data_IF_838848126862
#
_entry.id   IF_838848126862
#
_cell.length_a   1.000
_cell.length_b   1.000
_cell.length_c   1.000
_cell.angle_alpha   90.00
_cell.angle_beta   90.00
_cell.angle_gamma   90.00
#
_symmetry.space_group_name_H-M   'P 1'
#
loop_
_entity.id
_entity.type
_entity.pdbx_description
1 polymer ?
#
# COMPACT_ATOMS: atom_id res chain seq x y z
N UNK A 1 -14.61 -6.40 26.11
CA UNK A 1 -14.99 -5.28 24.96
C UNK A 1 -13.86 -5.90 23.56
N UNK A 2 -14.37 -6.05 22.75
CA UNK A 2 -14.04 -6.06 21.42
C UNK A 2 -13.38 -4.95 20.74
N UNK A 3 -11.67 -5.43 20.49
CA UNK A 3 -10.87 -4.32 19.93
C UNK A 3 -11.66 -4.20 18.44
N UNK A 4 -11.72 -3.16 18.13
CA UNK A 4 -12.16 -2.94 16.75
C UNK A 4 -10.72 -2.58 16.09
N UNK A 5 -10.49 -2.93 14.35
CA UNK A 5 -9.63 -2.95 13.81
C UNK A 5 -10.13 -2.26 12.52
N UNK A 6 -9.04 -1.46 12.16
CA UNK A 6 -9.23 -0.38 11.06
C UNK A 6 -8.04 -0.59 10.00
N UNK A 7 -8.78 -0.57 8.64
CA UNK A 7 -7.02 -0.30 7.50
C UNK A 7 -7.45 0.89 7.20
N UNK A 8 -5.61 1.68 7.14
CA UNK A 8 -5.64 3.03 6.27
C UNK A 8 -4.58 2.92 5.34
N UNK A 9 -4.96 3.41 4.20
CA UNK A 9 -3.82 4.03 3.17
C UNK A 9 -3.51 4.84 3.99
N UNK A 10 -2.07 5.07 4.03
CA UNK A 10 -0.83 6.35 4.58
C UNK A 10 -1.19 6.89 3.23
N UNK A 11 -1.24 8.42 3.37
CA UNK A 11 -1.61 9.03 2.46
C UNK A 11 0.13 9.27 2.14
N UNK A 12 0.00 9.99 0.50
CA UNK A 12 1.65 10.17 -0.18
C UNK A 12 2.26 11.75 0.28
N UNK A 13 1.08 12.44 0.92
CA UNK A 13 1.35 13.93 1.20
C UNK A 13 1.32 13.71 2.49
N UNK A 14 2.47 13.21 3.04
CA UNK A 14 3.00 13.10 4.50
C UNK A 14 3.63 14.72 5.00
N UNK A 15 3.18 15.12 5.38
CA UNK A 15 3.94 16.18 5.95
C UNK A 15 5.36 15.84 6.83
N UNK A 16 6.66 16.26 6.67
CA UNK A 16 7.79 15.78 7.23
C UNK A 16 7.52 15.95 8.47
N UNK A 17 6.80 16.38 9.42
CA UNK A 17 6.55 16.36 11.04
C UNK A 17 6.37 14.89 11.48
N UNK A 18 5.37 14.32 10.63
CA UNK A 18 4.74 12.61 10.60
C UNK A 18 5.37 11.57 10.03
N UNK A 19 6.69 11.83 9.23
CA UNK A 19 7.33 10.93 8.60
C UNK A 19 8.29 10.10 9.67
N UNK A 20 8.42 10.86 10.63
CA UNK A 20 9.36 10.39 12.00
C UNK A 20 8.79 9.38 12.64
N UNK A 21 7.56 9.59 13.57
CA UNK A 21 6.38 9.20 13.78
C UNK A 21 6.63 7.54 13.10
N UNK A 22 6.03 7.76 11.95
CA UNK A 22 5.35 6.39 11.08
C UNK A 22 6.52 5.52 10.88
N UNK A 23 7.54 6.20 10.29
CA UNK A 23 8.93 5.40 10.12
C UNK A 23 9.23 4.80 11.39
N UNK A 24 9.15 5.14 12.77
CA UNK A 24 9.31 4.36 13.74
C UNK A 24 8.51 3.59 13.91
N UNK A 25 7.22 3.65 14.11
CA UNK A 25 6.05 2.51 13.73
C UNK A 25 6.61 1.32 12.99
N UNK A 26 6.96 1.82 11.54
CA UNK A 26 7.04 1.03 10.42
C UNK A 26 8.35 -0.09 10.76
N UNK A 27 9.74 0.54 11.75
CA UNK A 27 10.71 -0.01 11.96
C UNK A 27 10.41 -1.21 13.08
N UNK A 28 9.57 -0.62 14.20
CA UNK A 28 8.95 -1.72 15.28
C UNK A 28 8.21 -3.16 14.48
N UNK A 29 7.66 -2.51 13.05
CA UNK A 29 6.79 -3.36 12.55
C UNK A 29 7.38 -4.75 12.10
N UNK A 30 8.86 -4.74 12.05
CA UNK A 30 9.94 -5.79 11.44
C UNK A 30 11.10 -5.59 10.81
N UNK A 31 11.54 -4.42 10.40
CA UNK A 31 13.14 -4.51 9.61
C UNK A 31 13.46 -3.35 10.08
N UNK A 32 14.88 -3.71 10.02
CA UNK A 32 15.86 -3.13 10.80
C UNK A 32 16.47 -1.96 9.77
N UNK A 33 15.48 -1.00 8.48
CA UNK A 33 16.06 -0.46 7.85
C UNK A 33 16.42 0.61 7.96
N UNK A 34 17.14 1.50 7.86
CA UNK A 34 17.71 2.99 8.39
C UNK A 34 16.14 3.74 8.20
N UNK A 35 16.00 4.75 8.82
CA UNK A 35 14.54 5.69 8.72
C UNK A 35 15.01 6.55 7.84
N UNK A 36 16.04 6.38 6.76
CA UNK A 36 16.42 6.89 5.48
C UNK A 36 15.85 6.00 4.39
N UNK A 37 15.88 5.10 4.89
CA UNK A 37 15.74 4.05 3.83
C UNK A 37 13.91 3.68 3.76
N UNK A 38 13.15 3.89 5.12
CA UNK A 38 11.79 3.93 4.97
C UNK A 38 10.90 5.40 4.29
N UNK A 39 11.82 6.37 4.93
CA UNK A 39 11.19 7.80 4.09
C UNK A 39 11.31 6.89 2.83
N UNK A 40 11.80 6.99 2.04
CA UNK A 40 12.21 6.59 0.68
C UNK A 40 10.96 6.03 0.19
N UNK A 41 10.53 5.32 0.63
CA UNK A 41 9.56 3.90 0.65
C UNK A 41 8.47 4.44 0.79
N UNK A 42 8.47 5.29 1.60
CA UNK A 42 7.18 5.86 2.37
C UNK A 42 6.65 6.85 1.39
N UNK A 43 7.40 7.63 0.53
CA UNK A 43 7.07 8.74 -0.33
C UNK A 43 7.51 8.28 -1.92
N UNK A 44 7.65 7.16 -2.01
CA UNK A 44 7.44 6.61 -3.35
C UNK A 44 5.69 7.00 -3.76
N UNK A 45 5.90 7.57 -4.79
CA UNK A 45 4.37 8.15 -5.06
C UNK A 45 3.74 6.80 -5.93
N UNK A 46 4.66 6.01 -6.31
CA UNK A 46 4.09 4.73 -6.53
C UNK A 46 3.51 3.43 -5.31
N UNK A 47 4.17 3.47 -4.79
CA UNK A 47 3.25 2.89 -3.29
C UNK A 47 2.39 3.00 -2.77
N UNK A 48 1.60 2.11 -2.70
CA UNK A 48 0.48 2.30 -1.49
C UNK A 48 0.86 1.52 -0.27
N UNK A 49 0.73 2.04 0.47
CA UNK A 49 0.94 1.40 1.68
C UNK A 49 -0.37 1.19 3.17
N UNK A 50 -0.94 -0.22 3.09
CA UNK A 50 -2.39 -0.02 3.76
C UNK A 50 -1.86 -0.66 4.90
N UNK A 51 -2.38 -0.09 5.67
CA UNK A 51 -1.57 -0.64 7.73
C UNK A 51 -3.31 -0.67 8.16
N UNK A 52 -3.45 -1.90 9.29
CA UNK A 52 -4.05 -2.46 9.83
C UNK A 52 -3.35 -1.66 11.17
N UNK A 53 -4.54 -1.44 11.80
CA UNK A 53 -4.29 -0.40 12.96
C UNK A 53 -4.83 -1.34 14.14
N UNK A 54 -5.11 -2.01 15.72
CA UNK A 54 -5.92 -2.06 16.26
C UNK A 54 -6.20 -0.26 17.45
N UNK A 55 -7.44 -0.16 16.87
CA UNK A 55 -7.99 0.88 17.73
C UNK A 55 -8.34 0.92 19.47
N UNK A 56 -7.90 1.43 20.15
CA UNK A 56 -7.91 1.16 21.40
C UNK A 56 -9.04 2.28 22.06
N UNK A 57 -10.10 2.33 22.13
CA UNK A 57 -11.42 3.16 22.76
C UNK A 57 -11.93 4.04 21.77
N UNK A 58 -13.50 3.98 21.10
CA UNK A 58 -14.30 4.66 21.80
C UNK A 58 -14.43 5.86 22.75
N UNK A 59 -14.62 7.13 21.65
CA UNK A 59 -14.39 8.38 21.65
C UNK A 59 -14.81 8.57 20.55
N UNK A 60 -15.90 9.39 20.24
CA UNK A 60 -15.92 10.16 18.96
C UNK A 60 -15.25 11.35 18.53
N UNK A 61 -13.71 11.35 19.26
CA UNK A 61 -13.35 12.38 18.61
C UNK A 61 -12.59 11.85 17.51
N UNK A 62 -12.98 12.47 16.03
CA UNK A 62 -12.01 12.21 14.81
C UNK A 62 -10.79 12.74 14.91
N UNK A 63 -9.85 11.24 15.35
CA UNK A 63 -8.15 11.64 14.88
C UNK A 63 -8.10 11.73 13.64
N UNK A 64 -7.03 12.03 13.40
CA UNK A 64 -6.57 12.35 11.89
C UNK A 64 -6.14 10.99 11.65
N UNK A 65 -6.31 10.45 10.27
CA UNK A 65 -5.87 8.86 9.65
C UNK A 65 -3.78 9.11 10.26
N UNK A 66 -2.61 10.06 10.09
CA UNK A 66 -1.59 10.17 10.43
C UNK A 66 -1.37 9.95 12.36
N UNK A 67 -2.24 10.61 12.90
CA UNK A 67 -2.05 10.55 14.22
C UNK A 67 -2.32 9.08 14.63
N UNK A 68 -3.90 8.49 14.42
CA UNK A 68 -3.63 7.33 14.39
C UNK A 68 -3.03 6.11 14.20
N UNK A 69 -1.89 6.37 13.14
CA UNK A 69 -1.10 5.13 12.46
C UNK A 69 0.38 5.67 13.30
N UNK A 70 0.33 6.77 14.07
CA UNK A 70 1.47 7.20 14.86
C UNK A 70 1.31 6.91 15.90
N UNK A 71 -0.14 6.52 16.80
CA UNK A 71 0.15 6.12 17.85
C UNK A 71 -0.53 4.71 18.30
N UNK A 72 -1.24 4.32 17.18
CA UNK A 72 -1.90 2.70 17.45
C UNK A 72 -0.71 2.02 16.73
N UNK A 73 -1.52 0.60 17.76
CA UNK A 73 -0.44 -0.33 17.07
C UNK A 73 -0.67 -1.38 15.64
N UNK A 74 0.35 -1.28 14.81
CA UNK A 74 0.75 -1.62 13.47
C UNK A 74 0.00 -3.29 13.33
N UNK A 75 -0.94 -4.36 13.27
CA UNK A 75 -1.45 -5.50 13.39
C UNK A 75 -1.04 -6.40 12.05
N UNK A 76 -0.63 -5.12 11.14
CA UNK A 76 -0.40 -5.81 9.82
C UNK A 76 -0.29 -5.11 8.75
N UNK A 77 0.27 -4.96 7.67
CA UNK A 77 0.10 -4.36 6.40
C UNK A 77 0.52 -4.79 4.88
N UNK A 78 -0.10 -4.01 4.01
CA UNK A 78 0.37 -4.61 2.70
C UNK A 78 0.82 -3.43 1.96
N UNK A 79 2.16 -3.44 0.87
CA UNK A 79 2.76 -2.36 0.27
C UNK A 79 2.31 -2.72 -1.27
N UNK A 80 1.48 -2.29 -1.82
CA UNK A 80 0.93 -2.08 -3.46
C UNK A 80 2.03 -1.18 -4.48
N UNK A 81 2.64 -1.55 -5.38
CA UNK A 81 3.24 -1.22 -6.12
C UNK A 81 2.42 -0.81 -7.67
N UNK A 82 2.86 0.14 -8.35
CA UNK A 82 1.54 0.59 -9.56
C UNK A 82 1.01 1.93 -9.69
N UNK A 83 0.83 1.75 -10.71
CA UNK A 83 0.11 1.04 -11.72
C UNK A 83 1.44 0.69 -12.62
N UNK A 84 1.01 0.12 -13.61
CA UNK A 84 2.26 0.02 -14.45
C UNK A 84 1.65 -0.71 -15.60
N UNK A 85 1.23 0.17 -17.22
CA UNK A 85 1.16 -0.31 -18.26
C UNK A 85 1.76 -1.84 -18.95
N UNK A 86 1.09 -3.19 -18.62
CA UNK A 86 1.24 -3.87 -19.72
C UNK A 86 1.32 -3.75 -20.75
N UNK A 87 2.26 -4.53 -21.55
CA UNK A 87 1.94 -4.56 -23.10
C UNK A 87 0.93 -5.19 -23.52
N UNK A 88 -0.19 -4.47 -24.65
CA UNK A 88 -0.76 -4.46 -25.50
C UNK A 88 -0.65 -6.53 -26.07
N UNK A 89 0.41 -6.44 -26.75
CA UNK A 89 0.86 -8.24 -26.94
C UNK A 89 0.20 -8.95 -26.00
N UNK A 90 -0.02 -8.77 -24.83
CA UNK A 90 0.07 -9.96 -23.48
C UNK A 90 0.84 -10.45 -23.36
N UNK A 91 2.17 -9.87 -23.92
CA UNK A 91 3.69 -11.52 -24.02
C UNK A 91 3.88 -11.44 -22.16
N UNK A 92 3.62 -10.57 -21.32
CA UNK A 92 3.99 -9.96 -19.77
C UNK A 92 2.57 -10.26 -19.19
N UNK A 93 1.63 -10.94 -19.45
CA UNK A 93 0.12 -11.51 -18.96
C UNK A 93 0.82 -12.13 -18.18
N UNK A 94 1.34 -13.58 -17.96
CA UNK A 94 2.12 -14.48 -17.45
C UNK A 94 2.93 -14.29 -16.44
N UNK A 95 3.35 -13.36 -16.79
CA UNK A 95 4.74 -12.28 -15.99
C UNK A 95 4.33 -11.07 -15.67
N UNK A 96 3.53 -10.58 -14.99
CA UNK A 96 2.94 -8.98 -14.75
C UNK A 96 3.98 -8.79 -13.49
N UNK A 97 4.64 -9.26 -13.19
CA UNK A 97 5.68 -8.75 -11.97
C UNK A 97 7.10 -8.70 -12.88
N UNK A 98 7.46 -8.95 -13.77
CA UNK A 98 8.70 -8.52 -14.47
C UNK A 98 8.84 -7.16 -14.71
N UNK A 99 7.51 -6.27 -15.22
CA UNK A 99 7.62 -5.04 -15.46
C UNK A 99 7.65 -4.06 -13.88
N UNK A 100 8.02 -4.91 -12.44
CA UNK A 100 7.80 -4.48 -11.73
C UNK A 100 9.61 -4.77 -11.38
N UNK A 101 10.02 -5.95 -11.95
CA UNK A 101 11.30 -6.03 -11.18
C UNK A 101 13.29 -5.29 -12.50
N UNK A 102 12.43 -5.26 -13.28
CA UNK A 102 13.15 -4.76 -14.75
C UNK A 102 13.69 -3.45 -14.36
N UNK A 103 12.67 -2.83 -13.62
CA UNK A 103 12.73 -1.55 -14.04
C UNK A 103 13.76 -0.24 -13.08
N UNK A 104 14.52 0.49 -13.40
CA UNK A 104 15.77 1.43 -13.08
C UNK A 104 14.78 2.25 -12.45
N UNK A 105 13.34 2.49 -12.74
CA UNK A 105 12.24 3.39 -12.24
C UNK A 105 11.09 3.19 -11.66
N UNK A 106 11.27 2.10 -10.70
CA UNK A 106 9.95 1.85 -9.47
C UNK A 106 9.72 2.54 -8.94
N UNK A 107 10.13 4.24 -9.09
CA UNK A 107 10.05 5.39 -7.97
C UNK A 107 9.48 6.35 -8.30
N UNK A 108 9.35 6.39 -10.16
CA UNK A 108 8.94 6.88 -10.99
C UNK A 108 7.74 6.76 -11.40
N UNK A 109 6.67 7.51 -11.29
CA UNK A 109 5.30 7.61 -12.14
C UNK A 109 4.97 7.42 -13.00
N UNK A 110 4.37 6.61 -13.87
CA UNK A 110 4.43 6.49 -15.01
C UNK A 110 3.45 7.58 -15.70
N UNK A 111 3.74 8.37 -16.75
CA UNK A 111 2.84 9.03 -17.68
C UNK A 111 1.28 8.23 -17.75
N UNK A 112 -0.06 8.72 -17.39
CA UNK A 112 -1.18 8.31 -16.90
C UNK A 112 -2.06 7.77 -18.64
N UNK A 113 -1.45 8.30 -19.45
CA UNK A 113 -1.53 8.14 -21.20
C UNK A 113 -1.34 6.76 -21.37
N UNK A 114 -0.10 6.50 -20.58
CA UNK A 114 0.74 4.90 -20.69
C UNK A 114 -0.13 3.65 -20.20
N UNK A 115 -1.03 4.21 -19.78
CA UNK A 115 -1.60 3.05 -18.87
C UNK A 115 -3.13 3.28 -19.65
N UNK A 116 -3.67 4.44 -20.21
CA UNK A 116 -4.82 4.55 -20.41
C UNK A 116 -4.64 3.39 -21.95
N UNK A 117 -5.81 3.03 -22.03
CA UNK A 117 -5.85 1.51 -23.16
C UNK A 117 -5.47 0.75 -23.15
N UNK A 118 -4.16 0.73 -21.95
CA UNK A 118 -3.21 -0.90 -21.45
C UNK A 118 -4.06 -1.38 -20.35
N UNK A 119 -3.59 -3.10 -19.76
CA UNK A 119 -3.91 -3.26 -18.94
C UNK A 119 -3.16 -2.87 -17.82
N UNK A 120 -3.56 -2.83 -16.87
CA UNK A 120 -2.86 -1.93 -15.03
C UNK A 120 -2.36 -3.07 -14.67
N UNK A 121 -1.40 -3.15 -14.24
CA UNK A 121 -0.90 -3.92 -13.22
C UNK A 121 -0.71 -3.42 -12.30
N UNK A 122 -0.45 -4.14 -11.03
CA UNK A 122 -0.11 -4.23 -9.40
C UNK A 122 0.34 -4.85 -9.31
N UNK A 123 1.37 -4.76 -8.07
CA UNK A 123 2.45 -5.63 -7.24
C UNK A 123 2.05 -5.81 -5.75
N UNK A 124 1.85 -6.91 -5.25
CA UNK A 124 2.31 -6.55 -3.79
C UNK A 124 3.42 -6.60 -3.05
N UNK A 125 4.28 -5.99 -2.83
CA UNK A 125 5.81 -5.81 -2.93
C UNK A 125 6.00 -6.12 -1.54
N UNK A 126 5.24 -6.51 0.02
CA UNK A 126 5.26 -6.50 1.36
C UNK A 126 4.06 -6.82 1.78
N UNK A 127 4.06 -7.38 2.57
CA UNK A 127 3.21 -7.86 2.86
C UNK A 127 3.28 -8.72 4.65
N UNK A 128 2.70 -8.33 6.12
CA UNK A 128 2.56 -9.37 6.99
C UNK A 128 1.33 -9.15 7.54
N UNK A 129 1.12 -9.76 8.09
CA UNK A 129 0.19 -9.86 9.64
C UNK A 129 0.88 -10.53 10.99
N UNK A 130 1.11 -9.38 11.81
CA UNK A 130 1.71 -9.99 13.85
C UNK A 130 0.97 -11.60 13.56
N UNK A 131 1.92 -12.00 14.38
CA UNK A 131 1.55 -13.71 14.87
C UNK A 131 0.51 -13.93 15.47
N UNK A 132 0.06 -12.69 16.40
CA UNK A 132 -0.84 -12.47 17.24
C UNK A 132 -1.84 -12.21 17.12
N UNK A 133 -2.12 -11.52 15.44
CA UNK A 133 -3.05 -11.02 15.35
C UNK A 133 -3.81 -11.33 13.85
N UNK A 134 -3.17 -12.91 13.58
CA UNK A 134 -3.44 -14.17 12.51
C UNK A 134 -4.49 -14.74 12.99
N UNK A 135 -5.09 -15.21 11.82
CA UNK A 135 -6.02 -15.98 11.86
C UNK A 135 -7.85 -15.05 12.03
N UNK A 136 -7.71 -14.14 12.06
CA UNK A 136 -8.70 -13.39 12.21
C UNK A 136 -9.21 -12.31 11.12
N UNK A 137 -8.85 -13.02 9.88
CA UNK A 137 -8.96 -12.40 8.54
C UNK A 137 -8.27 -11.25 8.27
N UNK A 138 -7.58 -10.38 9.02
CA UNK A 138 -6.90 -9.45 8.64
C UNK A 138 -5.99 -9.31 7.02
N UNK A 139 -5.31 -10.63 7.11
CA UNK A 139 -4.55 -10.21 6.11
C UNK A 139 -5.92 -10.07 4.87
N UNK A 140 -7.00 -10.83 4.56
CA UNK A 140 -7.99 -10.79 3.43
C UNK A 140 -8.62 -9.78 3.32
N UNK A 141 -8.56 -8.54 4.56
CA UNK A 141 -8.58 -7.40 4.57
C UNK A 141 -8.25 -5.92 4.16
N UNK A 142 -6.70 -6.49 4.90
CA UNK A 142 -5.36 -5.93 3.74
C UNK A 142 -5.50 -5.82 1.38
N UNK A 143 -5.70 -7.17 1.39
CA UNK A 143 -5.63 -7.41 0.34
C UNK A 143 -6.89 -6.95 -0.45
N UNK A 144 -8.39 -7.43 -0.02
CA UNK A 144 -9.58 -6.60 -0.76
C UNK A 144 -9.24 -5.21 -0.60
N UNK A 145 -8.87 -4.06 0.34
CA UNK A 145 -8.52 -2.81 0.45
C UNK A 145 -7.57 -2.41 -0.53
N UNK A 146 -6.56 -3.13 -0.63
CA UNK A 146 -5.91 -2.74 -1.68
C UNK A 146 -6.10 -2.89 -3.11
N UNK A 147 -6.33 -4.12 -3.28
CA UNK A 147 -7.50 -4.20 -4.89
C UNK A 147 -8.34 -3.45 -5.08
N UNK A 148 -9.02 -2.89 -3.76
CA UNK A 148 -10.14 -1.85 -4.44
C UNK A 148 -10.17 -0.70 -4.58
N UNK A 149 -8.73 -0.41 -3.86
CA UNK A 149 -8.05 1.02 -3.95
C UNK A 149 -7.46 0.54 -5.80
N UNK A 150 -6.69 -0.14 -5.81
CA UNK A 150 -5.56 -0.39 -7.32
C UNK A 150 -6.71 -0.51 -8.29
N UNK A 151 -7.82 -0.99 -8.32
CA UNK A 151 -9.51 -0.74 -9.24
C UNK A 151 -9.53 0.24 -9.81
N UNK A 152 -9.99 0.85 -8.28
CA UNK A 152 -10.42 2.31 -8.41
C UNK A 152 -9.70 3.64 -9.14
N UNK A 153 -8.37 2.89 -8.67
CA UNK A 153 -7.11 4.13 -9.49
C UNK A 153 -7.41 3.68 -11.05
N UNK A 154 -6.70 2.55 -11.44
CA UNK A 154 -6.99 2.01 -12.74
C UNK A 154 -7.87 2.34 -13.67
N UNK A 155 -9.13 2.29 -12.72
CA UNK A 155 -10.56 2.97 -13.95
C UNK A 155 -10.33 4.13 -13.73
N UNK A 156 -10.10 5.25 -12.91
CA UNK A 156 -9.60 6.43 -13.23
C UNK A 156 -8.93 6.80 -14.07
N UNK A 157 -7.75 6.04 -14.47
CA UNK A 157 -7.04 5.90 -15.94
C UNK A 157 -7.56 5.68 -17.04
N UNK A 158 -8.71 5.12 -16.76
CA UNK A 158 -9.28 4.55 -18.12
C UNK A 158 -8.39 3.26 -18.62
N UNK A 159 -7.86 2.57 -17.69
CA UNK A 159 -7.02 0.86 -17.92
C UNK A 159 -8.09 0.25 -18.67
N UNK A 160 -7.55 -0.77 -19.34
CA UNK A 160 -8.57 -1.94 -19.45
C UNK A 160 -8.65 -2.72 -18.73
N UNK A 161 -9.34 -3.82 -18.05
CA UNK A 161 -9.72 -4.95 -17.69
C UNK A 161 -8.68 -5.69 -18.45
N UNK A 162 -8.10 -6.61 -17.68
CA UNK A 162 -7.27 -7.78 -18.19
C UNK A 162 -8.29 -9.17 -18.48
N UNK A 163 -8.11 -10.11 -19.64
CA UNK A 163 -8.77 -10.98 -19.73
C UNK A 163 -7.88 -12.12 -18.83
N UNK A 164 -8.53 -12.36 -17.55
CA UNK A 164 -8.10 -13.64 -16.86
C UNK A 164 -8.70 -14.92 -17.43
#
# INVERSE_FOLDING_TARGET
MASQTKIICIPQALLSSSMGALCQRYKTARLQFDDTVWAERLQNPQAKTFVVVRTETTGDTEISAIEQLSADEWLGMIVLLGPRALPADGSESKTPWNSFMAASNINQSPDPATIAASEAAYVACSMFVLAEARRQGLGRKLVQASVEDAWAEAMSMRARQGQT
#
